data_IF_537193915604
#
_entry.id   IF_537193915604
#
_cell.length_a   1.000
_cell.length_b   1.000
_cell.length_c   1.000
_cell.angle_alpha   90.00
_cell.angle_beta   90.00
_cell.angle_gamma   90.00
#
_symmetry.space_group_name_H-M   'P 1'
#
loop_
_entity.id
_entity.type
_entity.pdbx_description
1 polymer ?
#
# COMPACT_ATOMS: atom_id res chain seq x y z
N UNK A 1 47.55 14.46 2.94
CA UNK A 1 46.03 13.95 2.35
C UNK A 1 45.28 12.51 1.81
N UNK A 2 46.72 12.40 0.91
CA UNK A 2 45.52 10.86 0.26
C UNK A 2 45.18 9.79 1.13
N UNK A 3 46.29 9.62 2.44
CA UNK A 3 46.01 8.70 3.20
C UNK A 3 44.92 8.48 3.46
N UNK A 4 44.35 9.84 4.09
CA UNK A 4 42.90 10.29 5.29
C UNK A 4 41.70 10.10 3.57
N UNK A 5 42.03 10.36 2.82
CA UNK A 5 40.71 10.06 1.24
C UNK A 5 40.90 8.91 1.47
N UNK A 6 42.34 7.72 1.05
CA UNK A 6 41.99 6.51 0.79
C UNK A 6 41.28 5.52 2.19
N UNK A 7 41.61 6.44 3.14
CA UNK A 7 41.29 5.57 4.75
C UNK A 7 39.61 5.66 4.94
N UNK A 8 38.84 6.86 4.13
CA UNK A 8 37.81 7.53 4.14
C UNK A 8 37.00 6.48 2.75
N UNK A 9 37.59 5.85 1.88
CA UNK A 9 36.80 4.94 0.88
C UNK A 9 36.83 3.95 1.25
N UNK A 10 37.90 3.39 1.95
CA UNK A 10 37.62 2.09 2.22
C UNK A 10 36.66 1.87 3.32
N UNK A 11 36.28 2.83 4.37
CA UNK A 11 34.93 3.09 5.17
C UNK A 11 34.27 3.00 5.26
N UNK A 12 34.07 3.26 4.05
CA UNK A 12 32.48 3.85 3.39
C UNK A 12 32.18 2.40 2.46
N UNK A 13 33.27 2.21 2.33
CA UNK A 13 32.91 1.10 0.95
C UNK A 13 32.37 -0.25 1.69
N UNK A 14 33.36 -0.45 2.75
CA UNK A 14 32.79 -1.36 4.45
C UNK A 14 31.42 -1.54 4.68
N UNK A 15 31.41 0.14 5.05
CA UNK A 15 29.97 0.47 5.45
C UNK A 15 28.56 0.42 5.19
N UNK A 16 29.18 0.39 3.37
CA UNK A 16 28.20 -0.14 2.19
C UNK A 16 27.90 -1.18 1.87
N UNK A 17 28.88 -2.34 2.23
CA UNK A 17 28.87 -3.80 2.41
C UNK A 17 28.07 -4.44 2.92
N UNK A 18 28.64 -4.11 4.70
CA UNK A 18 28.21 -4.70 5.58
C UNK A 18 26.57 -4.22 5.91
N UNK A 19 26.19 -2.60 5.35
CA UNK A 19 24.83 -2.23 5.51
C UNK A 19 23.79 -3.10 4.40
N UNK A 20 24.28 -3.42 2.90
CA UNK A 20 23.71 -4.28 2.11
C UNK A 20 24.22 -6.17 2.71
N UNK A 21 24.37 -6.64 3.27
CA UNK A 21 23.60 -7.83 4.43
C UNK A 21 23.27 -7.44 5.01
N UNK A 22 22.82 -6.50 6.06
CA UNK A 22 21.90 -6.36 7.27
C UNK A 22 20.94 -5.83 6.47
N UNK A 23 20.82 -5.18 5.62
CA UNK A 23 19.54 -4.27 5.01
C UNK A 23 18.51 -5.58 4.09
N UNK A 24 19.49 -6.54 3.31
CA UNK A 24 18.72 -7.31 3.08
C UNK A 24 17.97 -8.66 3.79
N UNK A 25 18.98 -9.04 5.39
CA UNK A 25 18.83 -9.81 5.93
C UNK A 25 17.57 -9.45 6.82
N UNK A 26 17.39 -7.71 6.94
CA UNK A 26 16.12 -7.00 7.73
C UNK A 26 14.89 -7.10 6.68
N UNK A 27 15.26 -6.98 5.71
CA UNK A 27 14.30 -7.19 4.86
C UNK A 27 13.44 -8.34 4.03
N UNK A 28 14.37 -9.51 4.29
CA UNK A 28 13.71 -11.13 4.50
C UNK A 28 13.10 -11.15 5.60
N UNK A 29 13.35 -11.10 7.02
CA UNK A 29 12.65 -10.76 8.42
C UNK A 29 11.62 -9.99 8.10
N UNK A 30 11.57 -8.84 7.63
CA UNK A 30 10.36 -8.11 7.16
C UNK A 30 8.91 -8.92 6.23
N UNK A 31 9.70 -9.35 5.17
CA UNK A 31 8.98 -10.15 4.51
C UNK A 31 7.99 -10.91 4.51
N UNK A 32 8.92 -11.69 5.29
CA UNK A 32 8.57 -13.06 6.10
C UNK A 32 7.14 -13.01 6.82
N UNK A 33 7.79 -12.25 8.07
CA UNK A 33 6.66 -11.75 8.82
C UNK A 33 5.25 -11.16 8.43
N UNK A 34 5.45 -10.05 7.39
CA UNK A 34 4.13 -9.56 6.56
C UNK A 34 3.20 -10.80 6.11
N UNK A 35 4.07 -11.52 5.38
CA UNK A 35 3.67 -13.00 4.58
C UNK A 35 2.99 -13.70 5.39
N UNK A 36 3.18 -14.13 7.00
CA UNK A 36 2.78 -15.06 7.55
C UNK A 36 1.38 -14.32 8.07
N UNK A 37 1.08 -12.69 8.70
CA UNK A 37 0.62 -12.22 8.67
C UNK A 37 -0.52 -12.26 7.67
N UNK A 38 -0.19 -12.24 6.31
CA UNK A 38 -1.24 -12.02 5.08
C UNK A 38 -2.11 -13.69 5.18
N UNK A 39 -0.93 -14.58 5.42
CA UNK A 39 -1.62 -15.79 5.17
C UNK A 39 -2.80 -16.38 6.24
N UNK A 40 -2.59 -15.67 7.29
CA UNK A 40 -3.55 -15.91 8.51
C UNK A 40 -4.71 -15.19 8.32
N UNK A 41 -4.03 -13.82 7.44
CA UNK A 41 -5.73 -12.89 6.80
C UNK A 41 -6.24 -14.06 5.64
N UNK A 42 -5.75 -14.82 4.91
CA UNK A 42 -6.29 -15.19 3.73
C UNK A 42 -7.22 -16.65 4.28
N UNK A 43 -6.78 -17.42 5.31
CA UNK A 43 -7.13 -18.46 5.81
C UNK A 43 -8.63 -17.99 6.08
N UNK A 44 -9.07 -16.75 6.36
CA UNK A 44 -10.47 -16.71 6.45
C UNK A 44 -11.06 -16.68 5.58
N UNK A 45 -10.85 -15.71 4.22
CA UNK A 45 -11.55 -15.77 3.04
C UNK A 45 -11.79 -16.93 2.23
N UNK A 46 -11.25 -17.97 2.28
CA UNK A 46 -11.25 -19.13 1.41
C UNK A 46 -11.29 -19.09 0.13
N UNK A 47 -11.04 -20.37 -0.27
CA UNK A 47 -10.55 -20.73 -1.86
C UNK A 47 -9.18 -21.32 -1.73
N UNK A 48 -8.68 -21.16 -3.27
CA UNK A 48 -7.39 -21.28 -3.36
C UNK A 48 -6.45 -20.20 -3.13
N UNK A 49 -5.42 -19.97 -2.34
CA UNK A 49 -4.58 -19.11 -2.28
C UNK A 49 -3.20 -19.35 -3.20
N UNK A 50 -2.51 -18.49 -3.94
CA UNK A 50 -1.40 -18.71 -4.64
C UNK A 50 -0.08 -17.45 -4.21
N UNK A 51 0.87 -17.78 -3.92
CA UNK A 51 2.09 -16.43 -3.54
C UNK A 51 2.97 -16.54 -4.70
N UNK A 52 3.57 -15.38 -4.80
CA UNK A 52 4.67 -15.25 -6.34
C UNK A 52 5.64 -14.01 -5.03
N UNK A 53 6.33 -14.19 -5.45
CA UNK A 53 7.41 -13.26 -5.38
C UNK A 53 8.00 -12.00 -6.50
N UNK A 54 8.30 -10.62 -6.02
CA UNK A 54 8.14 -9.50 -6.88
C UNK A 54 9.68 -9.40 -7.10
N UNK A 55 10.34 -10.26 -7.39
CA UNK A 55 11.96 -10.22 -7.52
C UNK A 55 12.53 -10.67 -6.05
N UNK A 56 14.01 -10.90 -5.82
CA UNK A 56 14.91 -11.33 -4.51
C UNK A 56 13.94 -10.88 -3.28
N UNK A 57 13.89 -9.33 -2.89
CA UNK A 57 13.67 -8.84 -1.81
C UNK A 57 13.15 -7.40 -1.70
N UNK A 58 12.03 -7.22 -3.17
CA UNK A 58 11.67 -6.32 -3.50
C UNK A 58 10.13 -6.20 -2.76
N UNK A 59 9.33 -7.71 -2.39
CA UNK A 59 8.01 -7.92 -2.42
C UNK A 59 7.54 -9.33 -2.90
N UNK A 60 6.47 -9.21 -2.71
CA UNK A 60 5.42 -10.48 -2.98
C UNK A 60 3.69 -10.15 -3.17
N UNK A 61 3.45 -11.44 -3.95
CA UNK A 61 2.22 -11.05 -4.43
C UNK A 61 1.22 -12.24 -4.28
N UNK A 62 -0.21 -11.95 -3.48
CA UNK A 62 -0.87 -13.31 -3.20
C UNK A 62 -1.66 -13.16 -3.84
N UNK A 63 -2.62 -13.95 -4.36
CA UNK A 63 -3.48 -13.99 -5.17
C UNK A 63 -4.77 -15.15 -4.51
N UNK A 64 -5.80 -15.21 -4.05
CA UNK A 64 -6.81 -15.49 -3.33
C UNK A 64 -8.01 -15.91 -4.75
N UNK A 65 -8.02 -16.66 -5.00
CA UNK A 65 -9.37 -17.70 -6.57
C UNK A 65 -10.24 -18.25 -5.67
N UNK A 66 -11.72 -17.95 -5.90
CA UNK A 66 -12.79 -18.39 -5.59
C UNK A 66 -12.66 -18.28 -4.10
N UNK A 67 -12.95 -16.78 -4.14
CA UNK A 67 -13.21 -16.69 -2.32
C UNK A 67 -14.55 -16.46 -1.98
N UNK A 68 -14.93 -16.91 -0.44
CA UNK A 68 -16.20 -16.42 0.21
C UNK A 68 -17.04 -15.64 -0.26
N UNK A 69 -17.88 -15.37 -0.54
CA UNK A 69 -19.27 -14.49 -1.28
C UNK A 69 -18.94 -13.19 -0.03
N UNK A 70 -18.78 -11.87 -0.80
CA UNK A 70 -19.09 -11.44 -1.85
C UNK A 70 -17.87 -11.57 -2.56
N UNK A 71 -16.58 -11.70 -2.55
CA UNK A 71 -15.49 -11.77 -3.38
C UNK A 71 -15.54 -12.65 -4.52
N UNK A 72 -15.03 -12.71 -5.61
CA UNK A 72 -14.90 -13.82 -6.73
C UNK A 72 -13.11 -13.84 -6.58
N UNK A 73 -12.52 -12.64 -6.15
CA UNK A 73 -11.06 -13.13 -6.45
C UNK A 73 -10.20 -11.67 -5.46
N UNK A 74 -9.63 -11.91 -4.92
CA UNK A 74 -8.75 -11.34 -3.96
C UNK A 74 -6.83 -10.89 -4.15
N UNK A 75 -6.40 -9.75 -4.75
CA UNK A 75 -5.19 -9.38 -4.80
C UNK A 75 -4.36 -9.05 -4.24
N UNK A 76 -3.87 -9.58 -3.04
CA UNK A 76 -2.58 -8.08 -2.25
C UNK A 76 -1.23 -8.62 -2.80
N UNK A 77 -0.52 -7.08 -2.54
CA UNK A 77 0.59 -6.87 -3.42
C UNK A 77 1.13 -5.90 -2.10
N UNK A 78 2.62 -6.35 -1.79
CA UNK A 78 3.08 -5.95 -0.63
C UNK A 78 4.58 -5.87 -1.58
N UNK A 79 4.86 -4.73 -0.99
CA UNK A 79 6.37 -3.63 -1.39
C UNK A 79 7.04 -3.30 -0.57
N UNK A 80 8.18 -3.84 -0.83
CA UNK A 80 9.25 -3.58 0.51
C UNK A 80 10.03 -2.34 0.66
N UNK A 81 10.32 -1.51 1.10
CA UNK A 81 11.68 -0.37 0.79
C UNK A 81 12.84 -1.24 0.41
N UNK A 82 13.57 -0.69 -0.68
CA UNK A 82 14.89 -1.48 -1.02
C UNK A 82 16.25 -0.81 0.19
N UNK A 83 15.75 -1.68 1.34
CA UNK A 83 16.52 -1.48 2.43
C UNK A 83 18.31 -1.62 2.24
N UNK A 84 18.55 -2.89 1.23
CA UNK A 84 19.71 -3.74 1.16
C UNK A 84 20.95 -2.35 0.45
N UNK A 85 19.69 -0.78 -0.14
CA UNK A 85 20.89 0.00 -0.92
C UNK A 85 20.81 1.11 0.14
N UNK A 86 21.25 1.42 0.91
CA UNK A 86 21.83 2.24 1.83
C UNK A 86 21.22 3.58 1.46
N UNK A 87 22.19 4.14 0.33
CA UNK A 87 21.41 5.58 0.01
C UNK A 87 20.35 6.15 -0.64
N UNK A 88 19.85 4.63 -1.48
CA UNK A 88 18.50 4.68 -2.39
C UNK A 88 17.51 4.70 -1.00
N UNK A 89 17.34 3.82 0.11
CA UNK A 89 16.75 3.23 1.10
C UNK A 89 16.76 4.83 2.11
N UNK A 90 17.91 5.52 2.38
CA UNK A 90 17.90 7.13 2.94
C UNK A 90 16.98 8.09 2.44
N UNK A 91 17.71 8.04 0.82
CA UNK A 91 16.63 9.00 0.36
C UNK A 91 15.04 8.69 -0.07
N UNK A 92 15.20 7.54 0.08
CA UNK A 92 13.26 6.86 -0.21
C UNK A 92 12.92 7.20 1.16
N UNK A 93 13.48 7.36 2.15
CA UNK A 93 12.88 7.30 3.48
C UNK A 93 12.57 9.05 3.75
N UNK A 94 13.84 9.90 3.63
CA UNK A 94 13.60 11.45 3.28
C UNK A 94 12.34 11.81 2.62
N UNK A 95 12.22 11.19 1.48
CA UNK A 95 11.00 11.70 0.67
C UNK A 95 9.54 10.77 1.09
N UNK A 96 9.72 10.25 2.48
CA UNK A 96 8.30 9.93 3.11
C UNK A 96 7.74 8.49 2.37
N UNK A 97 8.41 7.81 1.40
CA UNK A 97 8.42 6.80 0.93
C UNK A 97 8.41 5.66 1.93
N UNK A 98 7.47 4.41 1.92
CA UNK A 98 7.15 3.30 2.94
C UNK A 98 7.25 2.06 2.60
N UNK A 99 7.39 1.04 3.15
CA UNK A 99 6.17 -0.26 2.71
C UNK A 99 5.11 0.05 2.37
N UNK A 100 4.57 -0.71 1.00
CA UNK A 100 3.39 -0.54 0.46
C UNK A 100 2.68 -1.83 0.93
N UNK A 101 1.01 -1.42 0.86
CA UNK A 101 0.50 -2.50 0.61
C UNK A 101 -1.03 -2.42 -0.28
N UNK A 102 -0.65 -3.00 -1.42
CA UNK A 102 -2.24 -2.69 -2.22
C UNK A 102 -2.65 -4.07 -1.86
N UNK A 103 -4.00 -3.74 -1.71
CA UNK A 103 -5.36 -4.84 -1.72
C UNK A 103 -6.28 -4.50 -2.54
N UNK A 104 -6.65 -5.50 -3.80
CA UNK A 104 -7.56 -5.25 -5.14
C UNK A 104 -8.78 -6.83 -4.06
N UNK A 105 -9.60 -6.73 -4.81
CA UNK A 105 -11.22 -7.07 -4.80
C UNK A 105 -11.87 -6.98 -5.45
N UNK A 106 -11.96 -8.11 -6.06
CA UNK A 106 -13.14 -8.48 -7.03
C UNK A 106 -14.16 -9.41 -6.72
N UNK A 107 -15.54 -8.43 -7.00
CA UNK A 107 -17.05 -8.83 -6.22
C UNK A 107 -17.38 -9.27 -7.37
N UNK A 108 -18.07 -10.27 -7.03
CA UNK A 108 -18.98 -11.17 -7.51
C UNK A 108 -20.37 -10.73 -8.28
N UNK A 109 -20.83 -9.39 -7.73
CA UNK A 109 -22.03 -8.47 -7.96
C UNK A 109 -21.33 -7.12 -8.09
N UNK A 110 -21.53 -6.35 -9.39
CA UNK A 110 -20.88 -5.28 -9.43
C UNK A 110 -21.57 -4.11 -8.47
N UNK A 111 -20.80 -3.60 -7.83
CA UNK A 111 -21.29 -2.46 -6.89
C UNK A 111 -22.33 -1.07 -7.29
N UNK A 112 -23.65 -1.46 -6.65
CA UNK A 112 -24.25 0.25 -7.33
C UNK A 112 -23.90 1.49 -6.78
N UNK A 113 -22.62 1.80 -6.46
CA UNK A 113 -22.27 2.54 -6.20
C UNK A 113 -20.52 2.61 -5.83
N UNK A 114 -19.59 3.89 -6.62
CA UNK A 114 -18.50 3.99 -6.85
C UNK A 114 -18.41 4.69 -5.95
N UNK A 115 -17.38 4.65 -5.13
CA UNK A 115 -16.52 5.28 -4.14
C UNK A 115 -14.86 5.56 -4.50
N UNK A 116 -14.72 6.33 -3.98
CA UNK A 116 -13.16 6.95 -3.91
C UNK A 116 -12.47 7.63 -2.73
N UNK A 117 -11.52 7.10 -2.24
CA UNK A 117 -10.74 7.87 -0.89
C UNK A 117 -9.67 8.14 -0.90
N UNK A 118 -9.10 9.55 -0.73
CA UNK A 118 -7.99 9.39 -1.07
C UNK A 118 -7.27 10.57 0.36
N UNK A 119 -6.18 10.91 0.27
CA UNK A 119 -5.59 11.67 1.38
C UNK A 119 -5.80 13.34 0.60
N UNK A 120 -6.25 14.10 0.96
CA UNK A 120 -6.95 15.49 1.06
C UNK A 120 -5.63 16.22 0.04
N UNK A 121 -4.57 15.96 0.47
CA UNK A 121 -3.37 16.38 -0.03
C UNK A 121 -2.44 16.10 -0.93
N UNK A 122 -2.89 14.63 -0.90
CA UNK A 122 -2.07 13.88 -2.73
C UNK A 122 -2.36 14.43 -3.77
N UNK A 123 -1.20 14.05 -4.26
CA UNK A 123 -1.15 14.61 -6.11
C UNK A 123 -2.49 13.68 -6.74
N UNK A 124 -2.94 12.74 -5.85
CA UNK A 124 -3.78 12.01 -6.55
C UNK A 124 -5.38 12.41 -6.55
N UNK A 125 -5.58 13.14 -5.66
CA UNK A 125 -7.20 14.13 -5.22
C UNK A 125 -6.76 15.08 -6.28
N UNK A 126 -5.70 15.61 -6.25
CA UNK A 126 -5.55 16.94 -7.21
C UNK A 126 -6.11 16.34 -8.57
N UNK A 127 -5.84 14.91 -8.64
CA UNK A 127 -5.98 14.63 -10.64
C UNK A 127 -7.37 14.33 -10.45
N UNK A 128 -7.96 13.43 -9.45
CA UNK A 128 -9.10 13.37 -9.43
C UNK A 128 -10.26 14.04 -9.23
N UNK A 129 -10.11 15.20 -8.50
CA UNK A 129 -10.96 16.51 -8.42
C UNK A 129 -10.59 17.28 -9.98
N UNK A 130 -10.04 16.61 -10.79
CA UNK A 130 -9.70 17.66 -12.17
C UNK A 130 -11.04 16.49 -13.12
N UNK A 131 -11.10 15.18 -12.63
CA UNK A 131 -12.21 14.46 -13.58
C UNK A 131 -13.37 14.65 -12.96
N UNK A 132 -13.54 15.22 -11.22
CA UNK A 132 -15.10 15.11 -10.74
C UNK A 132 -15.75 16.72 -11.40
N UNK A 133 -15.11 17.38 -12.66
CA UNK A 133 -15.29 18.68 -13.33
C UNK A 133 -16.00 17.88 -14.70
N UNK A 134 -15.73 16.72 -14.88
CA UNK A 134 -16.02 16.00 -16.41
C UNK A 134 -17.21 14.85 -15.93
N UNK A 135 -17.60 14.69 -14.35
CA UNK A 135 -18.71 13.74 -14.57
C UNK A 135 -19.13 13.79 -12.73
N UNK A 136 -20.25 13.59 -12.88
CA UNK A 136 -21.29 13.92 -11.64
C UNK A 136 -20.73 12.96 -10.20
N UNK A 137 -20.08 13.39 -9.69
CA UNK A 137 -19.36 12.75 -8.39
C UNK A 137 -19.75 13.97 -7.51
N UNK A 138 -20.25 13.16 -6.30
CA UNK A 138 -20.65 14.35 -5.04
C UNK A 138 -19.02 14.28 -4.07
N UNK A 139 -18.72 15.18 -3.62
CA UNK A 139 -17.46 15.50 -2.74
C UNK A 139 -17.95 15.61 -1.12
N UNK A 140 -16.96 14.32 -0.58
CA UNK A 140 -17.46 14.40 0.94
C UNK A 140 -16.67 14.50 1.70
N UNK A 141 -16.02 15.12 2.75
CA UNK A 141 -14.80 15.09 3.63
C UNK A 141 -15.28 14.23 4.93
N UNK A 142 -14.46 13.21 5.67
CA UNK A 142 -14.56 13.04 6.64
C UNK A 142 -13.76 13.78 8.01
N UNK A 143 -14.69 14.19 8.65
CA UNK A 143 -14.32 14.99 10.21
C UNK A 143 -13.09 14.35 10.61
N UNK A 144 -12.50 15.28 10.84
CA UNK A 144 -11.51 14.78 11.86
C UNK A 144 -10.14 14.06 11.25
N UNK A 145 -10.05 13.92 9.69
CA UNK A 145 -8.71 13.23 9.03
C UNK A 145 -8.83 14.38 7.79
N UNK A 146 -7.45 13.99 7.10
CA UNK A 146 -7.05 14.67 6.04
C UNK A 146 -7.63 13.64 4.79
N UNK A 147 -8.89 12.74 4.76
CA UNK A 147 -9.26 12.28 3.96
C UNK A 147 -10.97 12.90 2.59
N UNK A 148 -10.22 13.13 2.14
CA UNK A 148 -11.23 13.36 0.83
C UNK A 148 -12.21 11.88 0.58
N UNK A 149 -13.36 12.01 0.55
CA UNK A 149 -13.92 11.06 0.09
C UNK A 149 -14.79 11.46 -1.56
N UNK A 150 -15.17 10.74 -2.80
CA UNK A 150 -15.77 11.10 -3.57
C UNK A 150 -16.74 9.97 -4.16
N UNK A 151 -17.96 10.76 -4.39
CA UNK A 151 -19.36 9.76 -4.15
C UNK A 151 -19.86 9.57 -5.47
N UNK A 152 -20.09 8.28 -6.44
CA UNK A 152 -21.24 8.36 -7.84
C UNK A 152 -22.01 7.19 -6.92
N UNK A 153 -23.19 7.74 -7.45
CA UNK A 153 -24.52 6.77 -7.30
C UNK A 153 -25.48 7.09 -6.26
N UNK A 154 -26.59 6.19 -5.92
CA UNK A 154 -27.65 6.46 -4.96
C UNK A 154 -27.59 5.94 -3.49
N UNK A 155 -26.65 5.08 -3.92
CA UNK A 155 -26.76 4.08 -2.66
C UNK A 155 -25.20 4.77 -1.36
N UNK A 156 -24.00 5.39 -2.08
CA UNK A 156 -23.44 5.99 -1.47
C UNK A 156 -23.31 6.44 -0.04
N UNK A 157 -24.01 7.38 0.21
CA UNK A 157 -23.80 8.32 1.66
C UNK A 157 -24.42 7.06 2.89
N UNK A 158 -25.07 5.49 2.68
CA UNK A 158 -24.71 5.07 4.10
C UNK A 158 -24.04 3.87 3.87
N UNK A 159 -23.18 3.93 3.15
CA UNK A 159 -22.17 3.03 2.83
C UNK A 159 -21.09 3.90 3.69
N UNK A 160 -20.44 5.36 3.37
CA UNK A 160 -19.62 6.25 3.88
C UNK A 160 -19.87 5.95 5.40
N UNK A 161 -20.78 6.59 5.73
CA UNK A 161 -21.02 6.24 7.34
C UNK A 161 -21.24 5.07 8.00
N UNK A 162 -20.93 3.73 7.21
CA UNK A 162 -20.47 2.46 8.08
C UNK A 162 -19.38 2.51 7.72
N UNK A 163 -18.17 3.15 6.76
CA UNK A 163 -16.86 2.82 6.77
C UNK A 163 -16.39 3.85 7.40
N UNK A 164 -16.80 4.99 7.97
CA UNK A 164 -16.52 6.66 8.63
C UNK A 164 -15.23 5.63 10.08
N UNK A 165 -16.17 5.17 11.03
CA UNK A 165 -15.31 4.21 11.95
C UNK A 165 -13.89 3.53 11.76
N UNK A 166 -13.71 2.62 10.69
CA UNK A 166 -12.51 2.41 10.26
C UNK A 166 -12.36 2.99 9.69
N UNK A 167 -12.78 3.77 8.79
CA UNK A 167 -11.43 5.10 7.53
C UNK A 167 -10.73 5.79 8.89
N UNK A 168 -11.08 6.32 9.94
CA UNK A 168 -10.73 7.24 11.25
C UNK A 168 -9.68 6.37 11.63
N UNK A 169 -10.01 5.34 12.37
CA UNK A 169 -9.05 4.17 12.27
C UNK A 169 -7.46 4.54 11.83
N UNK A 170 -8.09 4.01 10.02
CA UNK A 170 -6.48 3.75 8.91
C UNK A 170 -6.46 4.67 8.59
N UNK A 171 -6.73 6.02 9.03
CA UNK A 171 -6.57 7.38 8.03
C UNK A 171 -4.99 7.66 7.71
N UNK A 172 -4.46 7.46 8.47
CA UNK A 172 -2.76 7.45 8.40
C UNK A 172 -1.92 6.88 7.49
N UNK A 173 -2.36 5.73 7.32
CA UNK A 173 -2.05 4.53 6.33
C UNK A 173 -2.68 4.35 5.12
N UNK A 174 -4.12 4.92 4.36
CA UNK A 174 -4.78 5.28 3.49
C UNK A 174 -3.86 5.98 2.38
N UNK A 175 -3.44 5.21 1.65
CA UNK A 175 -2.88 5.96 0.48
C UNK A 175 -3.81 6.15 -0.79
N UNK A 176 -4.62 5.68 -1.13
CA UNK A 176 -6.19 5.26 -1.64
C UNK A 176 -7.04 4.29 -1.23
N UNK A 177 -7.93 3.99 -1.38
CA UNK A 177 -9.28 3.10 -1.47
C UNK A 177 -10.04 3.83 -2.56
N UNK A 178 -10.58 2.61 -3.60
CA UNK A 178 -11.78 2.52 -4.55
C UNK A 178 -12.40 1.42 -4.52
N UNK A 179 -13.49 1.78 -4.83
CA UNK A 179 -14.97 1.02 -5.03
C UNK A 179 -15.51 1.17 -6.30
N UNK A 180 -15.53 0.25 -7.65
CA UNK A 180 -15.97 0.75 -8.75
C UNK A 180 -16.74 -1.08 -8.99
#
# INVERSE_FOLDING_TARGET
MADLATQAVIALSILLVVWYVVGAWLNRRRALSILRWVREGVRGLGGQATMRWLGRTSGFQVSVKGAKRPFKKIEMMVLLEPREVLLLWLFNRLRGRRDMMSFKADLRTRPKAELEIVPGRSGIARKLLKALEEEAWVKGEIEDTDLMVLLKGKEVIPLTEKLTPLLRECAPHILRLSLR
#
